data_IF_328307230023
#
_entry.id   IF_328307230023
#
_cell.length_a   1.000
_cell.length_b   1.000
_cell.length_c   1.000
_cell.angle_alpha   90.00
_cell.angle_beta   90.00
_cell.angle_gamma   90.00
#
_symmetry.space_group_name_H-M   'P 1'
#
loop_
_entity.id
_entity.type
_entity.pdbx_description
1 polymer ?
#
# COMPACT_ATOMS: atom_id res chain seq x y z
N UNK A 1 -9.21 -12.15 -0.22
CA UNK A 1 -9.35 -10.82 -0.23
C UNK A 1 -10.29 -10.36 1.14
N UNK A 2 -10.31 -10.77 2.33
CA UNK A 2 -11.20 -10.52 3.38
C UNK A 2 -10.93 -9.36 4.25
N UNK A 3 -9.02 -9.57 4.68
CA UNK A 3 -9.18 -8.82 5.92
C UNK A 3 -8.73 -7.20 5.37
N UNK A 4 -8.86 -7.18 4.44
CA UNK A 4 -9.11 -5.99 3.34
C UNK A 4 -10.31 -5.15 3.43
N UNK A 5 -11.28 -5.92 2.77
CA UNK A 5 -12.41 -5.52 3.14
C UNK A 5 -13.09 -5.10 4.43
N UNK A 6 -12.87 -6.02 5.14
CA UNK A 6 -13.25 -5.86 6.43
C UNK A 6 -12.36 -4.58 6.98
N UNK A 7 -11.88 -3.63 6.62
CA UNK A 7 -10.90 -2.82 7.58
C UNK A 7 -10.75 -1.47 6.83
N UNK A 8 -11.59 -1.65 5.51
CA UNK A 8 -11.66 -0.28 4.65
C UNK A 8 -13.04 0.61 5.37
N UNK A 9 -12.62 1.79 5.25
CA UNK A 9 -14.21 2.85 6.24
C UNK A 9 -14.24 2.47 7.16
N UNK A 10 -13.70 1.41 8.10
CA UNK A 10 -13.98 1.45 9.52
C UNK A 10 -12.85 1.37 10.27
N UNK A 11 -11.54 1.26 9.70
CA UNK A 11 -10.24 1.34 10.65
C UNK A 11 -8.81 1.94 9.97
N UNK A 12 -8.46 2.68 10.54
CA UNK A 12 -6.78 2.99 10.21
C UNK A 12 -6.28 1.83 10.11
N UNK A 13 -5.09 1.60 8.86
CA UNK A 13 -4.04 1.02 8.42
C UNK A 13 -3.26 1.61 8.00
N UNK A 14 -1.76 1.02 8.69
CA UNK A 14 -0.84 1.63 8.84
C UNK A 14 0.30 0.34 7.79
N UNK A 15 0.62 0.58 6.79
CA UNK A 15 1.86 0.46 6.01
C UNK A 15 3.27 0.75 5.47
N UNK A 16 3.96 0.28 6.31
CA UNK A 16 5.37 0.59 5.92
C UNK A 16 6.11 -0.63 4.94
N UNK A 17 7.14 0.43 4.03
CA UNK A 17 8.00 -0.71 3.50
C UNK A 17 8.64 0.06 2.66
N UNK A 18 9.61 -1.09 2.38
CA UNK A 18 11.48 0.07 1.00
C UNK A 18 10.49 -0.19 -0.15
N UNK A 19 9.62 -0.81 -0.85
CA UNK A 19 9.46 -0.84 -2.29
C UNK A 19 8.21 0.14 -2.29
N UNK A 20 8.61 1.35 -3.09
CA UNK A 20 7.68 2.42 -3.57
C UNK A 20 5.87 1.83 -4.43
N UNK A 21 5.12 2.94 -3.87
CA UNK A 21 4.30 2.27 -4.40
C UNK A 21 3.58 1.58 -5.44
N UNK A 22 4.22 2.15 -6.41
CA UNK A 22 4.38 2.66 -7.58
C UNK A 22 5.02 1.09 -8.67
N UNK A 23 5.47 0.65 -7.76
CA UNK A 23 6.26 -0.59 -8.37
C UNK A 23 5.27 -1.85 -7.20
N UNK A 24 4.55 -1.94 -6.70
CA UNK A 24 3.79 -2.67 -6.36
C UNK A 24 3.01 -3.76 -7.32
N UNK A 25 2.40 -2.81 -8.81
CA UNK A 25 2.01 -3.87 -9.60
C UNK A 25 2.62 -4.87 -9.98
N UNK A 26 3.56 -4.62 -10.55
CA UNK A 26 4.57 -5.35 -11.16
C UNK A 26 5.42 -6.06 -10.01
N UNK A 27 5.48 -5.60 -8.88
CA UNK A 27 5.76 -6.76 -8.16
C UNK A 27 4.71 -8.00 -7.36
N UNK A 28 3.61 -7.17 -7.12
CA UNK A 28 2.87 -8.57 -7.18
C UNK A 28 2.43 -9.77 -8.01
N UNK A 29 2.99 -9.18 -9.51
CA UNK A 29 3.38 -10.17 -10.81
C UNK A 29 1.61 -11.09 -11.23
N UNK A 30 0.58 -10.23 -10.40
CA UNK A 30 -0.87 -10.93 -10.60
C UNK A 30 -1.76 -9.84 -10.70
N UNK A 31 -2.03 -9.36 -11.79
CA UNK A 31 -2.75 -8.23 -12.23
C UNK A 31 -4.26 -8.05 -11.37
N UNK A 32 -5.00 -9.24 -11.01
CA UNK A 32 -6.19 -8.93 -10.51
C UNK A 32 -5.77 -9.09 -9.29
N UNK A 33 -4.97 -9.18 -8.68
CA UNK A 33 -4.53 -9.07 -6.73
C UNK A 33 -3.90 -7.79 -6.73
N UNK A 34 -2.97 -7.43 -7.56
CA UNK A 34 -2.39 -6.14 -7.53
C UNK A 34 -3.20 -4.94 -7.85
N UNK A 35 -4.26 -5.00 -8.59
CA UNK A 35 -5.36 -3.99 -8.62
C UNK A 35 -6.34 -4.38 -7.46
N UNK A 36 -6.93 -5.13 -7.52
CA UNK A 36 -7.93 -5.27 -5.70
C UNK A 36 -6.97 -4.45 -4.80
N UNK A 37 -5.56 -4.53 -4.35
CA UNK A 37 -4.66 -4.40 -3.55
C UNK A 37 -4.66 -3.10 -3.07
N UNK A 38 -4.17 -2.25 -4.69
CA UNK A 38 -4.20 -0.88 -4.97
C UNK A 38 -5.16 0.39 -4.98
N UNK A 39 -6.57 -0.53 -5.30
CA UNK A 39 -7.73 0.09 -4.86
C UNK A 39 -8.51 0.13 -3.72
N UNK A 40 -8.08 -0.85 -3.13
CA UNK A 40 -8.66 -1.05 -1.43
C UNK A 40 -7.94 -1.14 -0.58
N UNK A 41 -6.24 -0.59 -0.40
CA UNK A 41 -5.28 0.19 0.25
C UNK A 41 -4.93 1.53 -0.01
N UNK A 42 -4.48 1.72 -0.97
CA UNK A 42 -3.33 2.54 -1.78
C UNK A 42 -4.87 3.58 -2.43
N UNK A 43 -5.85 3.31 -2.50
CA UNK A 43 -6.73 4.93 -3.40
C UNK A 43 -7.36 5.77 -2.39
N UNK A 44 -7.07 5.75 -1.25
CA UNK A 44 -7.37 6.92 -0.37
C UNK A 44 -6.19 6.88 0.98
N UNK A 45 -5.33 6.58 0.67
CA UNK A 45 -4.17 6.50 1.65
C UNK A 45 -3.20 7.83 1.80
N UNK A 46 -3.20 8.00 2.66
CA UNK A 46 -2.02 9.07 2.43
C UNK A 46 -0.49 7.89 2.80
N UNK A 47 0.13 8.84 1.59
CA UNK A 47 1.37 8.61 0.98
C UNK A 47 2.40 8.89 1.50
N UNK A 48 3.30 8.86 2.65
CA UNK A 48 4.81 9.74 2.84
C UNK A 48 5.76 8.52 1.94
N UNK A 49 6.08 9.49 1.64
CA UNK A 49 8.10 9.12 1.25
C UNK A 49 9.09 9.52 1.90
N UNK A 50 9.33 8.48 2.78
CA UNK A 50 9.98 8.43 3.49
C UNK A 50 12.11 8.57 2.82
N UNK A 51 12.36 9.43 3.49
CA UNK A 51 14.16 9.58 2.94
C UNK A 51 14.90 9.56 4.16
N UNK A 52 15.84 8.56 4.18
CA UNK A 52 16.80 8.59 5.28
C UNK A 52 18.01 9.78 5.12
N UNK A 53 17.34 10.86 5.56
CA UNK A 53 18.24 12.03 5.99
C UNK A 53 19.61 10.84 7.01
N UNK A 54 20.35 11.12 6.60
CA UNK A 54 21.66 10.58 7.39
C UNK A 54 21.65 11.22 8.92
N UNK A 55 21.17 10.99 10.07
CA UNK A 55 21.24 11.51 11.28
C UNK A 55 22.83 11.80 11.28
N UNK A 56 23.66 12.44 11.44
CA UNK A 56 25.07 13.14 11.68
C UNK A 56 25.54 12.49 12.83
#
# INVERSE_FOLDING_TARGET
MDLLDDRIGATSTIVAGQLPVEEWFDYIAEPAVADAILDRLVHSAHRWKLTASAIP
#
